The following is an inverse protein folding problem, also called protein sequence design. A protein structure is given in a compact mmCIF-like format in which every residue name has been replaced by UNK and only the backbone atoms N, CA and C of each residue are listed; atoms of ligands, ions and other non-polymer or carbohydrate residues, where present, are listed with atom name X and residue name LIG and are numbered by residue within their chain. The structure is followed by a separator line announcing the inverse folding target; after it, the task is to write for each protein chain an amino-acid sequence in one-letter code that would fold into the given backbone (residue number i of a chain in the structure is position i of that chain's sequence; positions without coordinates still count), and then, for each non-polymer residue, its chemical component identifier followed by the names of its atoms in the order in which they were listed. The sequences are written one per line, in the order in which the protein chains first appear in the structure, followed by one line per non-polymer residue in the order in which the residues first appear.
data_IF_176583187468
#
_entry.id   IF_176583187468
#
_cell.length_a   1.000
_cell.length_b   1.000
_cell.length_c   1.000
_cell.angle_alpha   90.00
_cell.angle_beta   90.00
_cell.angle_gamma   90.00
#
_symmetry.space_group_name_H-M   'P 1'
#
loop_
_entity.id
_entity.type
_entity.pdbx_description
1 polymer ?
#
# COMPACT_ATOMS: atom_id res chain seq x y z
N UNK A 1 -9.98 66.76 4.44
CA UNK A 1 -9.86 66.04 5.45
C UNK A 1 -9.67 64.62 5.03
N UNK A 2 -7.79 64.72 5.27
CA UNK A 2 -6.70 63.47 4.39
C UNK A 2 -5.89 63.47 5.20
N UNK A 3 -5.56 62.37 5.83
CA UNK A 3 -4.52 61.50 6.85
C UNK A 3 -3.50 60.38 6.18
N UNK A 4 -2.75 60.93 6.21
CA UNK A 4 -1.12 60.25 5.71
C UNK A 4 -1.03 59.06 6.72
N UNK A 5 -0.63 57.26 6.34
CA UNK A 5 -0.13 56.30 6.98
C UNK A 5 1.41 56.27 6.61
N UNK A 6 2.28 56.40 7.28
CA UNK A 6 3.42 56.19 7.57
C UNK A 6 3.98 54.63 7.26
N UNK A 7 4.95 54.50 6.61
CA UNK A 7 5.94 53.71 6.78
C UNK A 7 6.35 53.26 8.00
N UNK A 8 6.81 51.93 8.41
CA UNK A 8 7.68 51.38 9.64
C UNK A 8 8.11 50.21 9.24
N UNK A 9 9.24 49.66 8.45
CA UNK A 9 10.24 48.73 9.09
C UNK A 9 9.98 47.77 9.79
N UNK A 10 10.47 46.27 9.47
CA UNK A 10 11.44 45.88 10.37
C UNK A 10 11.66 44.34 10.13
N UNK A 11 12.48 43.98 9.21
CA UNK A 11 12.71 42.58 9.49
C UNK A 11 13.28 42.39 10.39
N UNK A 12 13.64 40.97 11.13
CA UNK A 12 15.06 40.31 11.37
C UNK A 12 14.64 39.16 11.08
N UNK A 13 16.22 38.74 10.72
CA UNK A 13 17.46 36.86 10.74
C UNK A 13 17.11 36.13 11.08
N UNK A 14 17.28 35.18 9.83
CA UNK A 14 17.54 33.50 9.76
C UNK A 14 18.86 33.84 10.25
N UNK A 15 19.31 33.02 11.70
CA UNK A 15 20.66 32.92 11.96
C UNK A 15 20.39 30.96 11.81
N UNK A 16 21.55 30.43 10.90
CA UNK A 16 21.13 28.52 11.00
C UNK A 16 23.22 28.48 10.75
N UNK A 17 23.58 28.37 11.94
CA UNK A 17 24.95 28.27 12.24
C UNK A 17 24.91 26.97 11.32
N UNK A 18 26.12 26.93 10.33
CA UNK A 18 26.96 25.69 9.88
C UNK A 18 27.90 25.40 10.33
N UNK A 19 27.88 24.47 11.56
CA UNK A 19 29.46 24.28 11.91
C UNK A 19 29.54 22.71 12.04
N UNK A 20 30.23 22.05 11.27
CA UNK A 20 30.97 20.78 11.39
C UNK A 20 32.56 20.77 10.58
N UNK A 21 33.32 20.71 10.87
CA UNK A 21 34.40 20.30 10.58
C UNK A 21 35.40 19.63 11.97
N UNK A 22 36.24 18.71 11.99
CA UNK A 22 37.46 18.21 10.93
C UNK A 22 37.43 16.33 10.62
N UNK A 23 38.34 16.19 10.04
CA UNK A 23 38.84 14.81 9.85
C UNK A 23 40.00 13.91 10.77
N UNK A 24 39.52 12.96 10.74
CA UNK A 24 40.80 11.90 10.82
C UNK A 24 41.84 11.76 12.25
N UNK A 25 41.88 10.34 12.67
CA UNK A 25 42.66 9.83 13.30
C UNK A 25 42.66 9.15 14.86
N UNK A 26 42.93 8.17 15.86
CA UNK A 26 43.79 6.98 15.26
C UNK A 26 43.26 6.06 16.57
N UNK A 27 43.21 4.64 15.85
CA UNK A 27 43.47 3.30 16.58
C UNK A 27 43.86 3.46 17.93
N UNK A 28 43.02 2.84 19.28
CA UNK A 28 43.40 1.92 20.33
C UNK A 28 42.82 0.62 20.49
N UNK A 29 43.07 -0.22 21.04
CA UNK A 29 42.53 -1.66 20.81
C UNK A 29 42.32 -1.39 22.37
N UNK A 30 40.66 -1.45 22.62
CA UNK A 30 40.31 -1.37 24.13
C UNK A 30 40.17 -3.15 24.93
N UNK A 31 40.74 -3.51 25.08
CA UNK A 31 40.54 -4.66 25.97
C UNK A 31 39.20 -4.84 27.36
N UNK A 32 38.36 -4.90 26.88
CA UNK A 32 37.35 -4.76 28.01
C UNK A 32 37.52 -5.98 29.37
N UNK A 33 37.64 -5.50 30.04
CA UNK A 33 37.37 -5.73 31.55
C UNK A 33 36.05 -6.32 32.04
N UNK A 34 35.66 -7.03 31.93
CA UNK A 34 35.22 -7.38 33.18
C UNK A 34 34.76 -7.31 34.07
N UNK A 35 34.00 -6.24 34.92
CA UNK A 35 34.36 -6.01 36.46
C UNK A 35 32.78 -6.42 36.87
N UNK A 36 32.60 -8.23 37.08
CA UNK A 36 32.30 -8.42 38.29
C UNK A 36 31.38 -7.61 39.50
N UNK A 37 30.45 -6.97 39.55
CA UNK A 37 29.11 -6.49 40.22
C UNK A 37 27.65 -6.44 39.95
N UNK A 38 27.26 -7.70 40.04
CA UNK A 38 25.59 -8.40 39.82
C UNK A 38 25.35 -8.60 41.14
N UNK A 39 24.90 -7.90 41.96
CA UNK A 39 24.56 -8.38 43.58
C UNK A 39 23.44 -9.37 43.54
N UNK A 40 23.33 -10.70 43.82
CA UNK A 40 23.07 -11.53 43.63
C UNK A 40 22.26 -12.22 45.54
N UNK A 41 21.28 -11.63 45.99
CA UNK A 41 21.42 -11.82 47.17
C UNK A 41 20.36 -13.30 47.04
N UNK A 42 21.19 -14.61 47.35
CA UNK A 42 20.80 -15.81 47.64
C UNK A 42 19.74 -16.59 48.09
N UNK A 43 18.64 -16.48 47.89
CA UNK A 43 17.87 -17.22 48.51
C UNK A 43 18.14 -19.11 47.88
N UNK A 44 17.74 -19.89 48.61
CA UNK A 44 18.24 -21.01 48.39
C UNK A 44 17.28 -21.77 48.00
N UNK A 45 17.38 -22.46 46.88
CA UNK A 45 16.49 -23.23 45.63
C UNK A 45 16.72 -24.39 47.34
N UNK A 46 15.60 -24.64 47.80
CA UNK A 46 15.47 -26.48 49.04
C UNK A 46 14.48 -27.25 48.01
N UNK A 47 15.33 -28.24 48.26
CA UNK A 47 14.73 -29.46 47.12
C UNK A 47 12.80 -29.42 47.45
N UNK A 48 12.85 -30.11 46.25
CA UNK A 48 11.44 -30.75 45.81
C UNK A 48 10.08 -29.83 45.00
N UNK A 49 10.19 -28.47 44.51
CA UNK A 49 9.52 -27.57 44.07
C UNK A 49 9.80 -27.26 42.82
N UNK A 50 8.78 -27.72 41.96
CA UNK A 50 8.72 -27.70 40.66
C UNK A 50 8.30 -26.42 40.09
N UNK A 51 9.58 -26.23 38.71
CA UNK A 51 9.33 -25.05 37.89
C UNK A 51 9.46 -25.74 36.77
N UNK A 52 8.62 -26.25 36.11
CA UNK A 52 8.41 -26.15 34.66
C UNK A 52 8.11 -24.76 34.44
N UNK A 53 8.86 -24.31 33.34
CA UNK A 53 8.21 -23.27 31.96
C UNK A 53 9.64 -22.82 31.42
N UNK A 54 9.87 -23.08 30.42
CA UNK A 54 11.07 -22.98 29.42
C UNK A 54 12.06 -23.52 29.15
N UNK A 55 11.66 -25.10 29.02
CA UNK A 55 12.49 -25.54 27.70
C UNK A 55 12.66 -24.87 26.47
N UNK A 56 13.70 -24.40 25.85
CA UNK A 56 13.93 -23.65 24.66
C UNK A 56 13.84 -24.52 24.07
N UNK A 57 12.91 -24.80 23.67
CA UNK A 57 12.78 -25.35 22.27
C UNK A 57 13.28 -24.98 21.06
N UNK A 58 14.63 -25.24 20.75
CA UNK A 58 14.80 -25.21 19.43
C UNK A 58 13.97 -26.22 18.57
N UNK A 59 13.01 -24.90 17.84
CA UNK A 59 12.49 -25.00 17.09
C UNK A 59 13.50 -25.84 15.53
N UNK A 60 12.94 -27.18 15.89
CA UNK A 60 13.53 -28.19 14.76
C UNK A 60 12.63 -27.68 13.08
N UNK A 61 13.38 -26.96 12.87
CA UNK A 61 12.59 -27.10 11.72
C UNK A 61 11.97 -28.05 10.34
N UNK A 62 10.92 -28.73 10.74
CA UNK A 62 10.42 -29.98 9.83
C UNK A 62 11.48 -29.63 8.54
N UNK A 63 12.67 -30.40 8.77
CA UNK A 63 13.34 -31.02 7.40
C UNK A 63 12.75 -31.88 6.53
N UNK A 64 12.19 -30.90 5.44
CA UNK A 64 11.17 -31.58 4.36
C UNK A 64 10.68 -30.43 3.29
N UNK A 65 11.79 -29.72 3.51
CA UNK A 65 11.58 -28.35 2.44
C UNK A 65 12.46 -28.04 1.68
N UNK A 66 13.52 -28.86 0.59
CA UNK A 66 14.65 -28.76 -0.02
C UNK A 66 14.09 -28.75 -1.29
N UNK A 67 12.66 -28.43 -1.67
CA UNK A 67 11.95 -28.75 -3.09
C UNK A 67 11.03 -27.62 -3.40
N UNK A 68 10.64 -26.44 -2.81
CA UNK A 68 9.72 -25.61 -2.80
C UNK A 68 10.27 -24.62 -3.13
N UNK A 69 11.27 -23.70 -3.43
CA UNK A 69 12.01 -22.63 -3.32
C UNK A 69 11.98 -21.73 -4.57
N UNK A 70 10.84 -22.18 -5.83
CA UNK A 70 11.15 -21.45 -7.23
C UNK A 70 9.85 -20.73 -7.01
N UNK A 71 8.30 -21.42 -6.52
CA UNK A 71 7.23 -21.35 -6.62
C UNK A 71 6.67 -19.74 -5.66
N UNK A 72 7.51 -19.48 -4.55
CA UNK A 72 7.60 -18.94 -3.70
C UNK A 72 7.39 -17.42 -3.75
N UNK A 73 8.46 -17.25 -5.22
CA UNK A 73 8.64 -15.60 -5.52
C UNK A 73 7.39 -15.10 -6.78
N UNK A 74 6.80 -16.12 -7.46
CA UNK A 74 6.01 -16.21 -8.11
C UNK A 74 4.68 -15.54 -7.76
N UNK A 75 4.28 -16.42 -6.03
CA UNK A 75 3.32 -16.11 -5.61
C UNK A 75 3.24 -14.47 -4.92
N UNK A 76 4.46 -14.65 -4.69
CA UNK A 76 4.46 -13.11 -3.79
C UNK A 76 4.58 -11.95 -4.95
N UNK A 77 5.14 -12.08 -5.98
CA UNK A 77 4.62 -11.64 -7.16
C UNK A 77 3.44 -11.26 -7.73
N UNK A 78 2.72 -11.87 -7.47
CA UNK A 78 1.08 -12.22 -7.55
C UNK A 78 0.61 -11.09 -6.75
N UNK A 79 0.96 -11.10 -5.19
CA UNK A 79 0.36 -10.83 -4.17
C UNK A 79 0.70 -9.20 -4.28
N UNK A 80 1.68 -8.43 -5.39
CA UNK A 80 2.47 -7.04 -5.10
C UNK A 80 1.53 -6.15 -6.47
N UNK A 81 0.54 -5.72 -6.11
CA UNK A 81 -0.18 -4.60 -7.43
C UNK A 81 1.23 -4.24 -8.40
N UNK A 82 0.69 -4.29 -9.35
CA UNK A 82 1.94 -3.68 -10.34
C UNK A 82 1.20 -2.27 -11.19
N UNK A 83 2.35 -1.39 -11.12
CA UNK A 83 1.67 -0.25 -11.41
C UNK A 83 1.13 -0.05 -12.98
N UNK A 84 1.14 -1.05 -14.01
CA UNK A 84 0.98 -1.02 -14.90
C UNK A 84 -0.51 -1.14 -15.05
N UNK A 85 -0.97 -2.57 -14.47
CA UNK A 85 -2.25 -2.69 -14.18
C UNK A 85 -3.24 -1.40 -13.56
N UNK A 86 -2.74 -1.12 -12.41
CA UNK A 86 -3.30 0.39 -11.74
C UNK A 86 -3.69 1.00 -13.00
N UNK A 87 -2.65 1.67 -13.97
CA UNK A 87 -3.17 2.23 -14.81
C UNK A 87 -3.85 2.03 -15.79
N UNK A 88 -4.09 0.71 -16.21
CA UNK A 88 -4.95 0.25 -17.26
C UNK A 88 -6.38 0.18 -17.06
N UNK A 89 -6.25 -0.23 -15.43
CA UNK A 89 -7.87 -0.31 -14.68
C UNK A 89 -8.47 1.09 -14.55
N UNK A 90 -7.36 2.25 -14.19
CA UNK A 90 -8.04 3.68 -14.21
C UNK A 90 -8.16 4.56 -15.82
N UNK A 91 -7.22 3.85 -16.46
CA UNK A 91 -8.38 4.37 -17.70
C UNK A 91 -9.36 3.75 -18.69
N UNK A 92 -9.48 2.31 -17.93
CA UNK A 92 -10.94 2.37 -18.80
C UNK A 92 -12.25 2.38 -17.49
N UNK A 93 -11.59 2.24 -16.86
CA UNK A 93 -12.76 3.21 -15.37
C UNK A 93 -13.51 4.82 -15.98
N UNK A 94 -11.80 5.72 -16.27
CA UNK A 94 -12.22 7.08 -17.18
C UNK A 94 -12.99 7.12 -18.56
N UNK A 95 -13.15 6.08 -19.14
CA UNK A 95 -13.52 5.59 -20.47
C UNK A 95 -14.85 5.48 -20.23
N UNK A 96 -14.89 4.64 -19.01
CA UNK A 96 -16.58 3.64 -18.95
C UNK A 96 -17.01 5.68 -17.98
N UNK A 97 -16.73 6.05 -17.47
CA UNK A 97 -16.88 7.38 -16.64
C UNK A 97 -17.52 8.17 -18.00
N UNK A 98 -17.10 8.40 -18.88
CA UNK A 98 -17.30 9.37 -20.26
C UNK A 98 -18.24 8.77 -21.12
N UNK A 99 -18.48 7.16 -20.92
CA UNK A 99 -19.71 6.85 -21.69
C UNK A 99 -20.75 7.01 -21.13
N UNK A 100 -20.65 6.52 -19.40
CA UNK A 100 -21.68 6.80 -19.00
C UNK A 100 -22.75 7.98 -18.62
N UNK A 101 -21.72 9.09 -18.75
CA UNK A 101 -22.06 10.73 -18.87
C UNK A 101 -22.74 10.67 -20.23
N UNK A 102 -22.67 10.31 -21.44
CA UNK A 102 -22.75 10.46 -22.69
C UNK A 102 -24.35 10.16 -22.62
N UNK A 103 -24.38 8.49 -21.80
CA UNK A 103 -25.79 7.96 -21.50
C UNK A 103 -26.63 8.73 -21.09
N UNK A 104 -26.29 9.33 -19.87
CA UNK A 104 -27.55 9.92 -18.84
C UNK A 104 -27.53 11.35 -19.61
N UNK A 105 -26.88 11.86 -20.49
CA UNK A 105 -27.30 13.28 -20.98
C UNK A 105 -28.24 12.69 -21.99
N UNK A 106 -28.11 12.12 -22.91
CA UNK A 106 -29.09 11.28 -24.12
C UNK A 106 -30.66 10.82 -22.85
N UNK A 107 -30.46 10.31 -22.21
CA UNK A 107 -31.35 9.99 -21.30
C UNK A 107 -31.95 11.35 -20.65
N UNK A 108 -32.04 12.00 -20.55
CA UNK A 108 -32.26 13.29 -20.09
C UNK A 108 -32.70 14.38 -21.50
N UNK A 109 -32.12 14.04 -22.34
CA UNK A 109 -32.77 14.77 -23.14
C UNK A 109 -33.90 14.27 -23.72
N UNK A 110 -34.23 13.07 -23.99
CA UNK A 110 -35.17 11.78 -24.25
C UNK A 110 -35.91 11.34 -23.22
N UNK A 111 -36.33 12.03 -22.61
CA UNK A 111 -36.92 10.86 -21.56
C UNK A 111 -37.53 9.64 -21.93
N UNK A 112 -36.91 8.52 -21.67
CA UNK A 112 -38.30 7.55 -21.84
C UNK A 112 -38.56 6.92 -23.22
N UNK A 113 -37.27 7.41 -24.01
CA UNK A 113 -37.17 7.04 -25.62
C UNK A 113 -35.61 6.27 -25.74
N UNK A 114 -36.17 5.20 -25.98
CA UNK A 114 -34.98 3.97 -26.11
C UNK A 114 -34.59 4.58 -28.12
N UNK A 115 -33.45 5.69 -28.10
CA UNK A 115 -32.48 6.32 -29.08
C UNK A 115 -31.80 4.82 -29.56
N UNK A 116 -31.49 4.68 -30.88
CA UNK A 116 -30.40 4.37 -31.40
C UNK A 116 -29.31 4.01 -30.99
N UNK A 117 -28.79 4.99 -30.21
CA UNK A 117 -27.59 5.72 -29.58
C UNK A 117 -27.47 5.39 -28.28
N UNK A 118 -28.60 5.50 -27.35
CA UNK A 118 -28.45 4.86 -26.10
C UNK A 118 -28.34 3.39 -25.90
N UNK A 119 -29.04 2.62 -27.00
CA UNK A 119 -28.84 1.18 -27.23
C UNK A 119 -27.07 0.51 -27.56
N UNK A 120 -26.40 1.54 -28.47
CA UNK A 120 -25.24 1.25 -28.85
C UNK A 120 -24.39 1.72 -27.82
N UNK A 121 -24.61 3.07 -26.50
CA UNK A 121 -23.96 3.41 -25.48
C UNK A 121 -23.74 2.33 -24.62
N UNK A 122 -25.12 1.54 -24.32
CA UNK A 122 -24.85 0.86 -23.24
C UNK A 122 -24.22 -0.36 -23.65
N UNK A 123 -24.40 -0.97 -24.90
CA UNK A 123 -23.61 -2.23 -25.56
C UNK A 123 -22.03 -1.76 -25.35
N UNK A 124 -21.78 -0.61 -25.39
CA UNK A 124 -20.34 -0.32 -25.71
C UNK A 124 -19.73 -0.46 -23.82
N UNK A 125 -20.29 0.16 -23.31
CA UNK A 125 -19.96 0.01 -21.76
C UNK A 125 -19.76 -1.36 -21.28
N UNK A 126 -20.91 -1.91 -21.80
CA UNK A 126 -21.02 -3.92 -21.45
C UNK A 126 -19.87 -4.31 -22.11
N UNK A 127 -19.42 -3.86 -23.31
CA UNK A 127 -18.33 -4.12 -23.91
C UNK A 127 -17.16 -3.99 -23.28
N UNK A 128 -17.05 -3.06 -22.39
CA UNK A 128 -15.49 -2.22 -22.19
C UNK A 128 -15.21 -3.26 -20.70
N UNK A 129 -16.69 -3.56 -19.77
CA UNK A 129 -16.41 -3.76 -18.66
C UNK A 129 -16.08 -5.53 -18.61
N UNK A 130 -16.81 -6.12 -19.81
CA UNK A 130 -16.99 -7.60 -20.11
C UNK A 130 -15.90 -7.86 -21.03
N UNK A 131 -14.65 -6.84 -21.09
CA UNK A 131 -13.44 -7.61 -21.99
C UNK A 131 -12.18 -7.90 -21.16
N UNK A 132 -12.04 -9.15 -21.60
CA UNK A 132 -11.06 -10.06 -21.16
C UNK A 132 -9.61 -9.91 -20.48
N UNK A 133 -8.99 -8.36 -21.19
CA UNK A 133 -7.81 -7.87 -20.77
C UNK A 133 -8.52 -7.43 -19.46
N UNK A 134 -9.26 -6.58 -19.11
CA UNK A 134 -10.04 -5.64 -17.93
C UNK A 134 -10.33 -6.81 -17.23
N UNK A 135 -10.94 -7.99 -17.17
CA UNK A 135 -11.16 -9.26 -15.96
C UNK A 135 -10.25 -9.82 -15.88
N UNK A 136 -8.85 -9.83 -16.44
CA UNK A 136 -7.66 -10.33 -16.32
C UNK A 136 -6.88 -9.24 -15.64
N UNK A 137 -6.84 -7.86 -15.39
CA UNK A 137 -5.91 -6.85 -14.55
C UNK A 137 -7.08 -6.52 -13.31
N UNK A 138 -8.47 -7.16 -13.25
CA UNK A 138 -9.02 -7.19 -11.69
C UNK A 138 -9.17 -8.33 -11.30
N UNK A 139 -8.22 -9.56 -11.96
CA UNK A 139 -7.97 -10.66 -11.09
C UNK A 139 -6.56 -10.63 -10.54
N UNK A 140 -5.76 -10.24 -11.29
CA UNK A 140 -4.73 -9.26 -10.93
C UNK A 140 -4.60 -8.69 -9.45
N UNK A 141 -5.25 -7.53 -9.31
CA UNK A 141 -5.66 -6.65 -8.44
C UNK A 141 -6.43 -7.32 -7.71
N UNK A 142 -6.89 -8.02 -7.51
CA UNK A 142 -8.11 -9.04 -6.80
C UNK A 142 -7.47 -10.00 -6.11
N UNK A 143 -7.02 -10.98 -4.85
CA UNK A 143 -7.01 -12.02 -4.36
C UNK A 143 -7.91 -12.16 -3.69
N UNK A 144 -8.84 -13.37 -3.66
CA UNK A 144 -9.81 -13.65 -3.15
C UNK A 144 -10.88 -12.89 -2.66
N UNK A 145 -11.11 -12.06 -3.41
CA UNK A 145 -12.41 -10.86 -2.78
C UNK A 145 -11.24 -9.54 -2.06
N UNK A 146 -10.31 -9.83 -2.68
CA UNK A 146 -9.18 -8.50 -1.42
C UNK A 146 -8.58 -7.97 -2.50
N UNK A 147 -8.20 -6.60 -2.25
CA UNK A 147 -7.60 -5.79 -3.01
C UNK A 147 -5.85 -6.29 -2.73
N UNK A 148 -5.09 -6.44 -3.86
CA UNK A 148 -3.67 -6.82 -3.34
C UNK A 148 -3.19 -5.90 -2.57
N UNK A 149 -1.87 -5.89 -2.41
CA UNK A 149 -0.72 -5.23 -1.81
C UNK A 149 -0.12 -4.19 -2.42
N UNK A 150 -0.22 -2.88 -1.84
CA UNK A 150 0.87 -2.06 -2.86
C UNK A 150 -0.22 -0.79 -3.41
N UNK A 151 -1.79 -1.35 -3.48
CA UNK A 151 -2.82 -0.20 -3.41
C UNK A 151 -2.77 0.81 -2.55
N UNK A 152 -2.69 2.07 -2.85
CA UNK A 152 -3.92 3.01 -2.52
C UNK A 152 -5.02 2.86 -1.85
N UNK A 153 -5.61 4.10 -0.95
CA UNK A 153 -6.79 3.65 -0.93
C UNK A 153 -7.93 4.24 -1.73
N UNK A 154 -7.71 5.17 -2.49
CA UNK A 154 -8.24 5.22 -3.66
C UNK A 154 -8.18 4.77 -4.90
N UNK A 155 -7.42 4.00 -4.95
CA UNK A 155 -7.24 2.69 -6.01
C UNK A 155 -7.61 1.68 -5.60
N UNK A 156 -7.69 0.98 -4.16
CA UNK A 156 -8.78 -0.29 -3.80
C UNK A 156 -10.25 0.28 -3.88
N UNK A 157 -10.85 1.36 -3.90
CA UNK A 157 -11.81 2.21 -3.80
C UNK A 157 -12.35 1.64 -5.61
N UNK A 158 -11.74 2.12 -6.52
CA UNK A 158 -11.60 2.01 -7.61
C UNK A 158 -12.00 0.57 -8.51
N UNK A 159 -10.76 -0.50 -8.05
CA UNK A 159 -10.91 -2.05 -7.92
C UNK A 159 -12.29 -2.44 -7.19
N UNK A 160 -12.52 -1.95 -6.51
CA UNK A 160 -13.80 -2.49 -5.86
C UNK A 160 -15.29 -2.01 -6.70
N UNK A 161 -15.31 -1.01 -6.60
CA UNK A 161 -16.65 -0.11 -7.57
C UNK A 161 -15.56 -0.78 -9.39
N UNK A 162 -14.74 -1.22 -9.77
CA UNK A 162 -15.32 -1.52 -11.05
C UNK A 162 -15.87 -2.50 -10.73
N UNK A 163 -15.07 -3.79 -10.12
CA UNK A 163 -15.86 -4.80 -9.94
C UNK A 163 -17.33 -5.00 -9.72
N UNK A 164 -18.22 -3.91 -8.74
CA UNK A 164 -19.29 -4.01 -8.50
C UNK A 164 -19.79 -4.18 -10.27
N UNK A 165 -19.48 -2.66 -11.07
CA UNK A 165 -19.53 -2.64 -12.68
C UNK A 165 -20.03 -3.58 -13.18
N UNK A 166 -18.90 -4.47 -13.43
CA UNK A 166 -18.38 -5.93 -14.12
C UNK A 166 -19.73 -6.73 -13.63
N UNK A 167 -20.27 -6.99 -12.05
CA UNK A 167 -21.23 -7.67 -11.64
C UNK A 167 -22.86 -7.05 -12.06
N UNK A 168 -22.73 -5.77 -12.35
CA UNK A 168 -24.16 -5.53 -12.47
C UNK A 168 -24.27 -5.25 -14.52
N UNK A 169 -23.09 -5.75 -14.95
CA UNK A 169 -23.61 -5.85 -16.19
C UNK A 169 -24.25 -7.26 -17.01
#
# INVERSE_FOLDING_TARGET
MSFPLRAIIRSPMAARLLATRPVVRSNLVAKAFFSDSITYSGGQASEGQGGFYGSGGARAAPENTSQEHDNSEEERSKMLAMAADVQSITHTMQELETLEQFLQREETENPGQVSGRSIELKNSIKKLMTNPEVLDTLNRLELNGSPVWGLSMAERQLVELARDKVNEC
#
